data_IF_224879339171
#
_entry.id   IF_224879339171
#
_cell.length_a   1.000
_cell.length_b   1.000
_cell.length_c   1.000
_cell.angle_alpha   90.00
_cell.angle_beta   90.00
_cell.angle_gamma   90.00
#
_symmetry.space_group_name_H-M   'P 1'
#
loop_
_entity.id
_entity.type
_entity.pdbx_description
1 polymer ?
#
# COMPACT_ATOMS: atom_id res chain seq x y z
N UNK A 1 5.82 74.86 -30.60
CA UNK A 1 6.64 75.44 -29.83
C UNK A 1 5.78 75.64 -28.55
N UNK A 2 6.30 75.00 -27.48
CA UNK A 2 7.56 75.49 -27.02
C UNK A 2 8.50 73.95 -25.72
N UNK A 3 10.05 74.51 -25.91
CA UNK A 3 10.37 73.61 -25.23
C UNK A 3 11.06 74.14 -23.54
N UNK A 4 11.67 73.88 -22.84
CA UNK A 4 12.24 72.25 -22.02
C UNK A 4 12.50 72.41 -20.71
N UNK A 5 12.94 71.26 -20.29
CA UNK A 5 12.92 71.50 -18.51
C UNK A 5 13.59 70.24 -18.05
N UNK A 6 15.11 70.02 -17.76
CA UNK A 6 15.97 69.07 -17.01
C UNK A 6 15.38 69.79 -15.12
N UNK A 7 15.42 68.86 -14.41
CA UNK A 7 16.38 68.71 -13.48
C UNK A 7 16.58 66.79 -13.16
N UNK A 8 17.73 66.52 -12.37
CA UNK A 8 18.21 66.60 -11.49
C UNK A 8 18.72 65.37 -10.88
N UNK A 9 20.01 65.43 -9.81
CA UNK A 9 21.19 65.06 -9.25
C UNK A 9 21.05 63.52 -8.80
N UNK A 10 22.42 62.75 -9.09
CA UNK A 10 22.08 61.59 -8.15
C UNK A 10 22.29 61.93 -6.41
N UNK A 11 22.47 60.53 -5.96
CA UNK A 11 22.33 60.74 -3.85
C UNK A 11 23.79 59.70 -3.51
N UNK A 12 24.45 59.99 -3.00
CA UNK A 12 25.82 59.53 -2.46
C UNK A 12 25.40 58.13 -1.77
N UNK A 13 26.06 57.00 -1.34
CA UNK A 13 26.31 56.09 -0.79
C UNK A 13 26.45 56.33 0.83
N UNK A 14 25.63 55.92 1.74
CA UNK A 14 26.53 56.19 3.26
C UNK A 14 26.72 54.83 4.00
N UNK A 15 28.09 55.14 4.55
CA UNK A 15 28.77 54.56 5.94
C UNK A 15 28.24 53.68 6.64
N UNK A 16 28.79 52.46 6.58
CA UNK A 16 28.60 51.00 7.48
C UNK A 16 28.46 52.02 9.26
N UNK A 17 27.56 51.38 9.88
CA UNK A 17 28.10 51.11 11.01
C UNK A 17 28.17 49.85 12.02
N UNK A 18 29.06 49.03 12.60
CA UNK A 18 29.84 48.15 13.40
C UNK A 18 28.64 47.57 14.58
N UNK A 19 28.77 46.21 14.69
CA UNK A 19 27.57 45.36 15.83
C UNK A 19 27.80 46.32 16.87
N UNK A 20 26.60 45.50 17.85
CA UNK A 20 26.70 44.61 18.84
C UNK A 20 25.61 43.51 19.22
N UNK A 21 26.38 42.30 19.77
CA UNK A 21 25.53 41.06 20.69
C UNK A 21 25.04 40.25 20.26
N UNK A 22 25.82 38.90 20.16
CA UNK A 22 25.34 37.55 19.74
C UNK A 22 24.26 37.34 20.75
N UNK A 23 23.33 36.50 20.20
CA UNK A 23 22.15 35.83 20.46
C UNK A 23 21.87 34.57 19.87
N UNK A 24 22.18 33.11 21.24
CA UNK A 24 22.38 32.11 20.46
C UNK A 24 21.06 31.46 19.68
N UNK A 25 21.57 31.14 18.16
CA UNK A 25 20.22 30.64 17.60
C UNK A 25 19.58 29.43 18.06
N UNK A 26 18.17 29.13 18.27
CA UNK A 26 17.98 28.06 18.49
C UNK A 26 18.06 26.78 17.77
N UNK A 27 18.88 25.56 17.89
CA UNK A 27 19.68 24.48 16.88
C UNK A 27 18.36 24.31 16.25
N UNK A 28 18.79 23.45 15.05
CA UNK A 28 18.00 22.83 13.54
C UNK A 28 17.64 21.47 14.26
N UNK A 29 16.59 20.71 14.24
CA UNK A 29 16.26 19.22 14.59
C UNK A 29 16.77 18.77 13.79
N UNK A 30 18.23 18.19 13.65
CA UNK A 30 19.18 17.21 13.11
C UNK A 30 17.71 15.77 12.51
N UNK A 31 17.53 15.47 11.09
CA UNK A 31 16.80 14.37 11.11
C UNK A 31 17.13 12.46 11.54
N UNK A 32 17.04 12.28 12.25
CA UNK A 32 17.38 11.19 12.54
C UNK A 32 17.63 9.99 11.71
N UNK A 33 19.09 9.35 11.19
CA UNK A 33 19.54 8.58 11.26
C UNK A 33 18.68 7.95 10.17
N UNK A 34 19.08 7.87 8.91
CA UNK A 34 19.39 6.70 7.78
C UNK A 34 19.79 5.02 8.57
N UNK A 35 19.59 4.72 9.16
CA UNK A 35 19.50 2.60 9.16
C UNK A 35 19.52 2.55 7.95
N UNK A 36 20.37 2.19 6.82
CA UNK A 36 20.00 1.45 5.86
C UNK A 36 19.76 -0.52 6.97
N UNK A 37 19.02 -1.29 6.49
CA UNK A 37 18.90 -2.86 7.26
C UNK A 37 17.47 -3.43 6.50
N UNK A 38 17.46 -4.37 5.19
CA UNK A 38 16.49 -5.24 5.29
C UNK A 38 15.06 -4.92 5.42
N UNK A 39 14.17 -5.16 4.35
CA UNK A 39 12.77 -5.74 3.97
C UNK A 39 12.74 -6.69 4.74
N UNK A 40 12.09 -7.05 5.62
CA UNK A 40 11.77 -8.11 6.18
C UNK A 40 10.86 -8.25 7.34
N UNK A 41 10.95 -7.23 8.19
CA UNK A 41 10.72 -7.26 9.64
C UNK A 41 9.37 -6.36 9.95
N UNK A 42 8.53 -6.20 8.81
CA UNK A 42 6.91 -5.58 9.38
C UNK A 42 6.30 -6.52 8.97
N UNK A 43 6.78 -7.82 8.87
CA UNK A 43 5.22 -8.80 8.39
C UNK A 43 5.27 -9.92 9.75
N UNK A 44 6.27 -10.45 9.79
CA UNK A 44 6.22 -11.49 10.80
C UNK A 44 6.17 -10.84 12.41
N UNK A 45 7.34 -10.41 12.60
CA UNK A 45 7.50 -9.67 14.02
C UNK A 45 6.74 -9.04 14.33
N UNK A 46 6.14 -7.94 13.38
CA UNK A 46 4.66 -7.06 14.15
C UNK A 46 3.70 -7.73 14.30
N UNK A 47 3.16 -8.96 13.61
CA UNK A 47 1.72 -9.96 13.54
C UNK A 47 1.89 -10.36 14.85
N UNK A 48 3.50 -10.56 15.44
CA UNK A 48 3.66 -11.61 16.51
C UNK A 48 3.51 -10.49 17.95
N UNK A 49 3.44 -9.39 17.78
CA UNK A 49 3.57 -8.32 18.43
C UNK A 49 2.25 -7.89 19.18
N UNK A 50 1.16 -8.43 17.97
CA UNK A 50 -0.47 -7.32 18.69
C UNK A 50 -0.74 -8.67 19.57
N UNK A 51 -1.98 -8.02 20.04
CA UNK A 51 -3.05 -8.85 21.40
C UNK A 51 -3.41 -9.94 21.00
N UNK A 52 -3.02 -11.16 20.74
CA UNK A 52 -3.40 -11.96 19.69
C UNK A 52 -2.65 -13.19 19.34
N UNK A 53 -1.09 -12.59 18.78
CA UNK A 53 0.13 -13.31 18.38
C UNK A 53 0.50 -14.12 19.84
N UNK A 54 0.61 -13.94 20.97
CA UNK A 54 1.71 -14.62 21.81
C UNK A 54 1.11 -14.63 23.16
N UNK A 55 -0.30 -15.19 23.38
CA UNK A 55 -1.00 -15.97 24.17
C UNK A 55 -1.11 -17.11 23.92
N UNK A 56 -0.10 -18.32 24.81
CA UNK A 56 -0.55 -19.75 24.49
C UNK A 56 -1.70 -20.22 24.97
N UNK A 57 -2.38 -19.49 26.15
CA UNK A 57 -3.82 -19.19 26.94
C UNK A 57 -4.92 -18.52 26.13
N UNK A 58 -4.76 -18.14 24.71
CA UNK A 58 -5.40 -17.45 24.00
C UNK A 58 -5.60 -18.27 22.32
N UNK A 59 -4.94 -19.08 22.47
CA UNK A 59 -4.85 -20.31 21.14
C UNK A 59 -6.62 -20.93 21.02
N UNK A 60 -7.45 -21.01 22.11
CA UNK A 60 -8.53 -21.38 21.70
C UNK A 60 -9.43 -20.45 22.44
N UNK A 61 -9.37 -18.61 22.21
CA UNK A 61 -10.33 -17.54 22.37
C UNK A 61 -10.03 -16.81 20.95
N UNK A 62 -10.26 -17.56 20.17
CA UNK A 62 -9.95 -16.58 18.42
C UNK A 62 -10.61 -14.90 18.82
N UNK A 63 -9.66 -14.25 18.36
CA UNK A 63 -9.88 -12.90 18.74
C UNK A 63 -11.02 -12.51 18.22
N UNK A 64 -12.03 -12.18 18.76
CA UNK A 64 -13.26 -11.12 17.62
C UNK A 64 -12.94 -10.17 16.33
N UNK A 65 -13.67 -10.87 15.34
CA UNK A 65 -12.59 -9.85 14.09
C UNK A 65 -13.40 -8.46 14.67
N UNK A 66 -14.05 -7.78 15.67
CA UNK A 66 -14.45 -6.62 16.27
C UNK A 66 -13.04 -6.12 16.48
N UNK A 67 -12.16 -6.23 16.92
CA UNK A 67 -11.02 -6.17 18.07
C UNK A 67 -9.93 -5.57 16.50
N UNK A 68 -9.88 -6.49 15.12
CA UNK A 68 -9.11 -6.03 14.40
C UNK A 68 -9.00 -5.15 13.48
N UNK A 69 -7.91 -4.03 14.25
CA UNK A 69 -7.62 -3.05 13.87
C UNK A 69 -7.33 -2.51 12.33
N UNK A 70 -7.55 -1.69 11.89
CA UNK A 70 -6.80 -1.06 10.55
C UNK A 70 -5.55 -1.38 9.86
N UNK A 71 -4.85 -1.67 10.93
CA UNK A 71 -3.49 -2.09 10.21
C UNK A 71 -2.88 -3.78 10.31
N UNK A 72 -3.89 -4.76 11.13
CA UNK A 72 -3.88 -5.76 10.91
C UNK A 72 -4.80 -6.32 9.64
N UNK A 73 -5.38 -5.54 9.29
CA UNK A 73 -5.98 -5.81 7.83
C UNK A 73 -5.29 -5.04 6.80
N UNK A 74 -4.74 -4.07 6.92
CA UNK A 74 -3.48 -3.67 6.37
C UNK A 74 -2.51 -4.97 5.76
N UNK A 75 -1.83 -5.24 7.34
CA UNK A 75 -1.13 -6.76 6.89
C UNK A 75 -0.93 -7.46 6.75
N UNK A 76 -2.49 -8.08 6.68
CA UNK A 76 -2.92 -9.19 5.72
C UNK A 76 -3.26 -9.41 4.67
N UNK A 77 -3.65 -8.04 3.98
CA UNK A 77 -3.78 -7.39 2.87
C UNK A 77 -2.39 -7.48 2.07
N UNK A 78 -1.64 -6.78 2.60
CA UNK A 78 -0.36 -7.16 2.04
C UNK A 78 0.12 -8.64 2.42
N UNK A 79 0.34 -9.19 2.76
CA UNK A 79 0.86 -10.87 2.88
C UNK A 79 -0.04 -11.78 2.03
N UNK A 80 -0.97 -11.28 1.55
CA UNK A 80 -2.08 -11.88 0.50
C UNK A 80 -1.03 -11.50 -0.73
N UNK A 81 -1.18 -9.98 -0.97
CA UNK A 81 -0.84 -9.44 -2.25
C UNK A 81 0.91 -9.85 -2.67
N UNK A 82 1.99 -10.28 -1.67
CA UNK A 82 3.38 -10.81 -2.01
C UNK A 82 3.02 -12.13 -2.42
N UNK A 83 1.80 -12.90 -1.65
CA UNK A 83 2.13 -14.43 -2.22
C UNK A 83 1.32 -14.05 -3.95
N UNK A 84 0.12 -13.65 -3.84
CA UNK A 84 -0.72 -13.19 -5.37
C UNK A 84 0.23 -12.72 -6.23
N UNK A 85 1.28 -11.19 -5.88
CA UNK A 85 2.39 -11.30 -7.13
C UNK A 85 2.87 -12.00 -7.65
N UNK A 86 3.94 -13.32 -7.34
CA UNK A 86 4.77 -13.72 -8.09
C UNK A 86 3.73 -15.10 -9.45
N UNK A 87 2.20 -14.78 -8.69
CA UNK A 87 1.17 -15.80 -9.41
C UNK A 87 0.53 -15.17 -10.22
N UNK A 88 -0.07 -14.04 -10.13
CA UNK A 88 -0.10 -12.95 -11.18
C UNK A 88 -0.10 -12.64 -12.68
N UNK A 89 -0.21 -12.67 -13.52
CA UNK A 89 -0.01 -12.30 -14.49
C UNK A 89 -0.88 -11.61 -15.26
N UNK A 90 -0.86 -10.85 -15.24
CA UNK A 90 -1.86 -9.35 -15.85
C UNK A 90 -1.81 -9.47 -17.42
N UNK A 91 -2.69 -9.48 -17.83
CA UNK A 91 -3.50 -9.53 -19.41
C UNK A 91 -2.11 -8.47 -19.73
N UNK A 92 -1.91 -8.61 -21.10
CA UNK A 92 -1.47 -7.73 -22.09
C UNK A 92 -2.66 -7.18 -23.79
N UNK A 93 -1.61 -6.27 -24.06
CA UNK A 93 -2.59 -5.36 -25.12
C UNK A 93 -3.28 -3.80 -24.68
N UNK A 94 -3.84 -3.59 -25.65
CA UNK A 94 -4.39 -2.11 -25.61
C UNK A 94 -5.13 -2.20 -24.57
N UNK A 95 -5.13 -0.82 -23.74
CA UNK A 95 -5.81 -0.45 -22.06
C UNK A 95 -5.73 -1.26 -21.53
N UNK A 96 -4.99 -2.70 -21.26
CA UNK A 96 -5.50 -4.02 -20.40
C UNK A 96 -5.18 -3.29 -19.15
N UNK A 97 -4.46 -2.54 -18.51
CA UNK A 97 -3.87 -1.77 -17.71
C UNK A 97 -4.89 -1.22 -16.94
N UNK A 98 -5.90 -0.66 -17.36
CA UNK A 98 -6.70 -0.53 -17.07
C UNK A 98 -7.92 -1.09 -16.37
N UNK A 99 -7.80 -2.57 -16.88
CA UNK A 99 -8.78 -3.87 -16.11
C UNK A 99 -8.17 -3.85 -14.92
N UNK A 100 -9.43 -3.63 -13.95
CA UNK A 100 -9.62 -3.70 -12.55
C UNK A 100 -10.27 -5.11 -12.71
N UNK A 101 -10.20 -6.23 -11.93
CA UNK A 101 -10.84 -7.02 -11.33
C UNK A 101 -11.01 -7.40 -10.06
N UNK A 102 -12.16 -7.16 -9.15
CA UNK A 102 -12.54 -7.75 -7.58
C UNK A 102 -12.82 -9.14 -7.26
N UNK A 103 -12.47 -9.84 -6.82
CA UNK A 103 -12.58 -11.65 -6.71
C UNK A 103 -12.71 -11.15 -5.29
N UNK A 104 -13.28 -12.25 -4.80
CA UNK A 104 -14.23 -12.65 -3.26
C UNK A 104 -13.48 -14.41 -2.83
N UNK A 105 -13.02 -14.63 -1.70
CA UNK A 105 -13.12 -16.31 -2.38
C UNK A 105 -12.71 -16.38 -0.67
N UNK A 106 -12.78 -18.00 -0.17
CA UNK A 106 -12.69 -18.21 1.13
C UNK A 106 -11.77 -19.12 1.65
N UNK A 107 -11.06 -18.90 2.39
CA UNK A 107 -9.87 -19.66 2.61
C UNK A 107 -10.44 -20.60 4.59
N UNK A 108 -9.77 -21.87 4.31
CA UNK A 108 -9.66 -23.10 5.40
C UNK A 108 -8.13 -22.24 6.50
N UNK A 109 -8.44 -22.62 7.43
CA UNK A 109 -7.90 -21.90 8.49
C UNK A 109 -6.14 -22.56 8.30
N UNK A 110 -6.32 -23.74 7.60
CA UNK A 110 -4.55 -24.40 6.56
C UNK A 110 -4.41 -23.26 5.75
N UNK A 111 -5.16 -22.29 5.44
CA UNK A 111 -4.77 -21.26 4.14
C UNK A 111 -4.89 -21.90 2.84
N UNK A 112 -5.87 -23.22 2.72
CA UNK A 112 -6.09 -23.67 1.12
C UNK A 112 -7.22 -22.99 1.26
N UNK A 113 -7.77 -23.08 -0.33
CA UNK A 113 -8.93 -22.10 -0.64
C UNK A 113 -10.56 -23.35 -0.22
N UNK A 114 -11.53 -22.57 0.74
CA UNK A 114 -12.69 -22.96 0.82
C UNK A 114 -13.57 -22.99 -0.30
N UNK A 115 -12.90 -22.93 -1.22
CA UNK A 115 -14.12 -23.34 -2.63
C UNK A 115 -13.10 -22.20 -3.63
N UNK A 116 -13.88 -22.17 -4.76
CA UNK A 116 -13.19 -21.88 -5.81
C UNK A 116 -13.72 -19.92 -5.75
N UNK A 117 -12.51 -19.18 -6.15
CA UNK A 117 -12.82 -17.69 -6.14
C UNK A 117 -13.86 -17.13 -6.71
N UNK A 118 -14.70 -16.20 -6.61
CA UNK A 118 -15.85 -15.87 -7.30
C UNK A 118 -15.29 -14.12 -8.17
N UNK A 119 -15.77 -14.16 -9.03
CA UNK A 119 -16.29 -12.94 -9.23
C UNK A 119 -16.71 -11.63 -8.86
N UNK A 120 -16.66 -10.44 -8.36
CA UNK A 120 -17.24 -9.38 -7.47
C UNK A 120 -17.59 -8.19 -8.19
N UNK A 121 -16.87 -8.30 -9.05
CA UNK A 121 -16.92 -7.24 -9.79
C UNK A 121 -15.79 -6.75 -10.66
N UNK A 122 -16.02 -5.88 -11.83
CA UNK A 122 -15.09 -5.46 -12.96
C UNK A 122 -14.93 -4.65 -13.45
N UNK A 123 -14.28 -3.61 -13.93
CA UNK A 123 -14.23 -2.43 -13.95
C UNK A 123 -13.23 -1.67 -14.86
N UNK A 124 -13.28 -0.93 -15.50
CA UNK A 124 -12.33 -0.21 -16.48
C UNK A 124 -12.24 -1.04 -17.78
N UNK A 125 -13.21 -1.38 -18.14
CA UNK A 125 -13.47 -2.18 -19.56
C UNK A 125 -13.95 -1.08 -20.50
N UNK A 126 -13.06 -1.06 -21.67
CA UNK A 126 -13.25 -0.33 -22.83
C UNK A 126 -13.78 -0.90 -24.10
N UNK A 127 -13.77 -0.56 -25.40
CA UNK A 127 -14.56 -0.95 -26.32
C UNK A 127 -12.75 -1.88 -27.04
N UNK A 128 -11.61 -1.30 -26.76
CA UNK A 128 -10.39 -2.02 -27.24
C UNK A 128 -10.17 -2.89 -26.34
N UNK A 129 -10.27 -3.13 -24.72
CA UNK A 129 -9.91 -4.03 -24.09
C UNK A 129 -10.88 -5.37 -23.85
N UNK A 130 -12.30 -4.71 -24.18
CA UNK A 130 -13.34 -5.76 -24.10
C UNK A 130 -12.84 -7.52 -24.46
N UNK A 131 -12.17 -7.64 -25.36
CA UNK A 131 -11.53 -9.14 -25.45
C UNK A 131 -11.18 -9.66 -24.79
N UNK A 132 -10.27 -8.22 -23.52
CA UNK A 132 -8.90 -8.82 -22.84
C UNK A 132 -10.07 -8.84 -20.77
N UNK A 133 -11.21 -8.67 -21.24
CA UNK A 133 -12.05 -8.59 -20.13
C UNK A 133 -12.15 -9.85 -19.54
N UNK A 134 -12.82 -10.82 -20.02
CA UNK A 134 -12.64 -12.22 -19.28
C UNK A 134 -11.60 -12.52 -19.08
N UNK A 135 -10.50 -12.48 -20.37
CA UNK A 135 -8.55 -13.08 -19.67
C UNK A 135 -8.28 -12.34 -18.84
N UNK A 136 -8.77 -10.96 -18.15
CA UNK A 136 -7.99 -10.84 -16.54
C UNK A 136 -8.52 -11.96 -15.88
N UNK A 137 -10.63 -12.17 -15.68
CA UNK A 137 -10.76 -12.64 -14.77
C UNK A 137 -10.15 -14.15 -14.24
N UNK A 138 -10.07 -14.76 -15.62
CA UNK A 138 -9.45 -16.10 -15.37
C UNK A 138 -8.09 -16.24 -15.18
N UNK A 139 -7.36 -15.24 -15.22
CA UNK A 139 -6.20 -15.24 -14.74
C UNK A 139 -5.96 -14.77 -13.59
N UNK A 140 -7.00 -13.96 -12.79
CA UNK A 140 -7.23 -13.41 -11.89
C UNK A 140 -7.39 -14.95 -10.65
N UNK A 141 -8.44 -15.88 -10.99
CA UNK A 141 -9.00 -17.04 -10.55
C UNK A 141 -7.67 -17.63 -10.64
N UNK A 142 -6.57 -17.93 -11.55
CA UNK A 142 -5.95 -18.81 -11.62
C UNK A 142 -4.65 -18.43 -10.39
N UNK A 143 -4.26 -17.19 -10.66
CA UNK A 143 -3.28 -16.62 -9.86
C UNK A 143 -3.95 -16.93 -7.96
N UNK A 144 -5.16 -16.70 -7.56
CA UNK A 144 -5.41 -17.11 -6.40
C UNK A 144 -5.00 -18.79 -6.09
N UNK A 145 -5.56 -19.74 -7.60
CA UNK A 145 -5.69 -21.01 -7.41
C UNK A 145 -3.94 -21.41 -6.96
N UNK A 146 -3.41 -20.58 -7.61
CA UNK A 146 -1.78 -21.08 -7.70
C UNK A 146 -1.35 -20.37 -6.56
N UNK A 147 -1.22 -19.44 -6.03
CA UNK A 147 -1.01 -18.86 -4.61
C UNK A 147 -1.75 -19.59 -3.75
N UNK A 148 -2.62 -20.51 -3.28
CA UNK A 148 -2.84 -21.78 -2.52
C UNK A 148 -1.66 -22.87 -2.29
N UNK A 149 -1.93 -23.37 -1.15
CA UNK A 149 -2.15 -22.50 0.26
C UNK A 149 -1.39 -21.58 0.73
N UNK A 150 -2.35 -19.94 1.26
CA UNK A 150 -1.49 -19.15 1.85
C UNK A 150 -1.04 -19.05 3.25
N UNK A 151 -0.19 -18.56 3.23
CA UNK A 151 0.71 -18.65 4.79
C UNK A 151 0.40 -17.53 5.35
N UNK A 152 -0.64 -17.62 6.63
CA UNK A 152 -1.59 -16.68 7.08
C UNK A 152 -1.44 -17.13 8.61
N UNK A 153 -1.58 -15.76 9.74
CA UNK A 153 -0.98 -16.12 10.75
C UNK A 153 -2.81 -16.81 11.77
N UNK A 154 -2.83 -17.98 12.27
CA UNK A 154 -3.69 -18.40 12.58
C UNK A 154 -4.66 -17.71 13.46
N UNK A 155 -4.20 -17.68 14.07
CA UNK A 155 -4.74 -16.74 15.46
C UNK A 155 -5.61 -15.42 14.88
N UNK A 156 -5.27 -15.12 13.72
CA UNK A 156 -6.12 -14.06 13.36
C UNK A 156 -7.17 -15.13 11.85
N UNK A 157 -7.25 -16.06 12.05
CA UNK A 157 -8.42 -16.64 11.03
C UNK A 157 -9.45 -16.25 10.77
N UNK A 158 -10.39 -15.58 12.00
CA UNK A 158 -11.90 -15.11 11.38
C UNK A 158 -11.70 -13.69 10.97
N UNK A 159 -10.23 -12.99 10.90
CA UNK A 159 -10.25 -11.57 9.74
C UNK A 159 -9.50 -12.34 8.11
N UNK A 160 -9.59 -13.56 8.17
CA UNK A 160 -8.75 -13.22 6.56
C UNK A 160 -9.69 -14.77 6.09
N UNK A 161 -10.19 -15.68 6.94
CA UNK A 161 -11.15 -16.75 6.32
C UNK A 161 -11.90 -16.29 5.18
N UNK A 162 -12.10 -15.22 5.07
CA UNK A 162 -13.01 -14.66 4.40
C UNK A 162 -12.24 -13.31 3.42
N UNK A 163 -12.43 -13.69 2.20
CA UNK A 163 -11.51 -12.60 1.51
C UNK A 163 -12.88 -11.77 0.52
N UNK A 164 -13.40 -10.66 1.27
CA UNK A 164 -14.78 -10.16 0.06
C UNK A 164 -14.75 -9.19 -1.03
N UNK A 165 -12.89 -8.61 -0.97
CA UNK A 165 -12.95 -7.85 -2.06
C UNK A 165 -11.35 -7.72 -1.92
N UNK A 166 -10.84 -8.04 -2.87
CA UNK A 166 -9.12 -8.10 -3.69
C UNK A 166 -9.38 -7.42 -5.14
N UNK A 167 -8.69 -6.92 -4.94
CA UNK A 167 -8.29 -6.32 -6.16
C UNK A 167 -6.78 -6.71 -7.02
N UNK A 168 -7.78 -7.14 -8.01
CA UNK A 168 -6.29 -7.11 -9.46
C UNK A 168 -5.92 -6.12 -10.08
N UNK A 169 -5.38 -5.55 -10.13
CA UNK A 169 -5.05 -4.55 -11.50
C UNK A 169 -3.02 -4.77 -11.57
N UNK A 170 -2.63 -3.66 -12.39
CA UNK A 170 -1.48 -3.80 -13.40
C UNK A 170 -0.41 -3.52 -12.22
N UNK A 171 -1.22 -2.44 -11.13
CA UNK A 171 -0.07 -2.31 -10.08
C UNK A 171 0.69 -3.31 -8.99
N UNK A 172 -0.54 -4.33 -9.06
CA UNK A 172 -0.09 -5.66 -8.34
C UNK A 172 0.58 -6.13 -8.97
N UNK A 173 1.25 -6.06 -10.22
CA UNK A 173 2.08 -6.98 -11.15
C UNK A 173 3.54 -6.08 -10.91
N UNK A 174 3.45 -4.97 -11.12
CA UNK A 174 5.02 -4.05 -10.77
C UNK A 174 5.09 -4.32 -9.57
#
# INVERSE_FOLDING_TARGET
QPAPAKPAPGKPAPTRPAAPAARPAPAKPTPPGRAGGGGSRLGDDFLKGLPGGQNPAARDAAVPAQTIGPAVRAALSGAIARQLKPKWIAPQGAEADQLVTVLSWDLNPDGTLAGPPRLVSQSGVTDANRPQAQRHVEQAMRAVRLAAPFDLPADLYAAWKHVAQFRFDRKLSQ
#
